data_IF_182338179948
#
_entry.id   IF_182338179948
#
_cell.length_a   1.000
_cell.length_b   1.000
_cell.length_c   1.000
_cell.angle_alpha   90.00
_cell.angle_beta   90.00
_cell.angle_gamma   90.00
#
_symmetry.space_group_name_H-M   'P 1'
#
loop_
_entity.id
_entity.type
_entity.pdbx_description
1 polymer ?
#
# COMPACT_ATOMS: atom_id res chain seq x y z
N UNK A 1 13.84 -7.81 -24.87
CA UNK A 1 12.35 -6.94 -24.43
C UNK A 1 12.37 -5.31 -24.11
N UNK A 2 11.70 -4.69 -24.44
CA UNK A 2 11.60 -3.05 -24.39
C UNK A 2 10.80 -3.01 -23.71
N UNK A 3 10.85 -1.92 -22.35
CA UNK A 3 9.46 -1.14 -21.90
C UNK A 3 9.06 -0.69 -22.65
N UNK A 4 8.28 -0.59 -23.51
CA UNK A 4 7.48 -0.04 -24.21
C UNK A 4 7.13 1.35 -23.35
N UNK A 5 6.85 2.62 -23.61
CA UNK A 5 5.92 3.67 -23.33
C UNK A 5 4.66 3.40 -22.83
N UNK A 6 3.81 2.29 -23.82
CA UNK A 6 2.65 1.60 -23.24
C UNK A 6 2.42 0.86 -21.68
N UNK A 7 3.79 0.45 -21.65
CA UNK A 7 3.89 -0.06 -20.20
C UNK A 7 3.55 0.70 -19.47
N UNK A 8 4.65 2.10 -19.02
CA UNK A 8 4.64 2.51 -18.66
C UNK A 8 2.95 3.68 -18.10
N UNK A 9 2.42 3.95 -19.07
CA UNK A 9 1.26 4.56 -19.02
C UNK A 9 0.28 3.74 -18.38
N UNK A 10 0.30 2.56 -19.00
CA UNK A 10 -0.75 1.29 -18.67
C UNK A 10 -0.44 1.74 -16.99
N UNK A 11 0.55 1.62 -16.49
CA UNK A 11 0.91 1.56 -14.80
C UNK A 11 0.38 2.74 -14.30
N UNK A 12 0.69 4.10 -14.79
CA UNK A 12 0.38 4.98 -14.65
C UNK A 12 -1.30 5.44 -14.23
N UNK A 13 -2.09 4.76 -15.26
CA UNK A 13 -3.47 4.71 -15.76
C UNK A 13 -3.81 3.76 -14.28
N UNK A 14 -3.88 2.89 -14.11
CA UNK A 14 -3.78 1.95 -12.84
C UNK A 14 -3.69 2.86 -11.78
N UNK A 15 -2.15 3.67 -11.63
CA UNK A 15 -2.14 3.93 -10.29
C UNK A 15 -3.03 5.15 -9.81
N UNK A 16 -3.56 6.20 -10.87
CA UNK A 16 -4.15 7.16 -11.12
C UNK A 16 -5.83 6.14 -10.21
N UNK A 17 -6.35 5.38 -10.75
CA UNK A 17 -7.73 4.98 -10.62
C UNK A 17 -7.36 4.29 -9.11
N UNK A 18 -6.17 4.07 -8.77
CA UNK A 18 -5.89 3.38 -7.66
C UNK A 18 -5.89 4.92 -6.37
N UNK A 19 -5.13 5.54 -6.83
CA UNK A 19 -5.18 6.75 -6.29
C UNK A 19 -6.16 7.39 -5.88
N UNK A 20 -7.44 7.67 -6.58
CA UNK A 20 -8.44 7.86 -6.84
C UNK A 20 -9.93 7.08 -6.16
N UNK A 21 -9.84 5.73 -5.95
CA UNK A 21 -10.67 5.26 -5.46
C UNK A 21 -10.60 5.55 -4.04
N UNK A 22 -12.15 5.37 -3.31
CA UNK A 22 -12.56 5.99 -1.94
C UNK A 22 -11.98 4.96 -0.81
N UNK A 23 -12.09 3.93 -1.08
CA UNK A 23 -11.41 2.18 -0.43
C UNK A 23 -10.13 2.04 -0.94
N UNK A 24 -8.91 1.56 -0.69
CA UNK A 24 -7.75 0.29 -0.92
C UNK A 24 -8.25 -0.76 -0.69
N UNK A 25 -8.62 -1.17 -1.91
CA UNK A 25 -8.96 -2.93 -1.59
C UNK A 25 -7.62 -3.22 -1.64
N UNK A 26 -7.24 -4.07 -0.75
CA UNK A 26 -5.79 -5.09 -0.52
C UNK A 26 -5.98 -5.87 -1.70
N UNK A 27 -6.64 -6.50 -2.46
CA UNK A 27 -6.44 -7.52 -3.41
C UNK A 27 -6.04 -6.44 -4.94
N UNK A 28 -6.37 -5.08 -5.38
CA UNK A 28 -6.35 -4.21 -6.10
C UNK A 28 -4.71 -3.69 -5.48
N UNK A 29 -4.19 -3.08 -4.36
CA UNK A 29 -3.75 -2.59 -3.92
C UNK A 29 -2.13 -3.95 -4.49
N UNK A 30 -2.41 -4.77 -4.16
CA UNK A 30 -1.22 -6.47 -4.00
C UNK A 30 -1.14 -6.40 -5.92
N UNK A 31 -2.51 -6.25 -6.99
CA UNK A 31 -1.83 -6.52 -8.10
C UNK A 31 -1.55 -5.30 -8.80
N UNK A 32 -1.46 -4.63 -8.42
CA UNK A 32 -0.50 -2.70 -8.38
C UNK A 32 0.96 -2.67 -8.29
N UNK A 33 0.90 -3.43 -6.86
CA UNK A 33 2.29 -3.46 -6.21
C UNK A 33 3.56 -4.48 -7.32
N UNK A 34 2.09 -5.63 -7.41
CA UNK A 34 3.30 -6.45 -8.32
C UNK A 34 3.52 -5.69 -10.01
N UNK A 35 2.53 -4.81 -10.31
CA UNK A 35 3.02 -4.71 -11.79
C UNK A 35 3.69 -3.77 -11.50
N UNK A 36 3.59 -2.83 -10.58
CA UNK A 36 4.86 -1.86 -10.09
C UNK A 36 6.01 -2.19 -9.89
N UNK A 37 6.98 -3.64 -9.10
CA UNK A 37 7.73 -4.28 -9.25
C UNK A 37 8.38 -4.80 -10.15
N UNK A 38 7.29 -5.64 -11.20
CA UNK A 38 7.69 -5.95 -12.58
C UNK A 38 8.28 -4.42 -13.05
N UNK A 39 8.18 -3.36 -13.58
CA UNK A 39 8.26 -2.48 -14.32
C UNK A 39 9.79 -2.12 -13.85
N UNK A 40 9.65 -1.78 -12.34
CA UNK A 40 10.54 -1.10 -11.83
C UNK A 40 11.73 -1.97 -12.34
N UNK A 41 11.83 -3.03 -12.13
CA UNK A 41 12.73 -4.23 -12.10
C UNK A 41 13.20 -4.16 -13.43
N UNK A 42 12.44 -4.10 -14.46
CA UNK A 42 12.83 -3.91 -15.99
C UNK A 42 13.40 -2.87 -16.26
N UNK A 43 13.42 -1.85 -15.10
CA UNK A 43 14.42 -0.57 -14.83
C UNK A 43 15.88 -0.20 -14.59
N UNK A 44 15.86 -1.50 -13.76
CA UNK A 44 17.23 -2.10 -12.91
C UNK A 44 17.99 -2.91 -14.19
N UNK A 45 17.29 -3.34 -14.92
CA UNK A 45 18.23 -4.44 -15.69
C UNK A 45 18.42 -3.88 -17.08
N UNK A 46 18.36 -2.65 -17.05
CA UNK A 46 18.49 -1.50 -18.41
C UNK A 46 17.77 -2.76 -19.34
N UNK A 47 16.61 -2.91 -19.43
CA UNK A 47 16.35 -3.54 -20.49
C UNK A 47 15.30 -2.78 -21.38
N UNK A 48 15.55 -1.43 -21.37
CA UNK A 48 15.29 -0.18 -21.88
C UNK A 48 16.03 0.09 -23.41
N UNK A 49 15.31 -0.28 -24.51
CA UNK A 49 15.87 -0.19 -25.48
C UNK A 49 15.21 1.22 -26.01
N UNK A 50 14.92 2.34 -25.63
CA UNK A 50 14.79 4.14 -26.23
C UNK A 50 15.16 4.17 -27.31
N UNK A 51 14.17 4.53 -28.23
CA UNK A 51 14.85 5.41 -29.40
C UNK A 51 14.90 7.11 -28.61
N UNK A 52 16.08 7.85 -29.35
CA UNK A 52 16.44 9.15 -28.86
C UNK A 52 14.78 9.47 -28.70
N UNK A 53 14.00 10.13 -29.64
CA UNK A 53 13.10 10.66 -29.47
C UNK A 53 11.85 9.83 -27.98
N UNK A 54 11.81 8.86 -27.41
CA UNK A 54 11.56 8.56 -26.56
C UNK A 54 11.78 8.74 -25.20
N UNK A 55 12.93 8.86 -25.07
CA UNK A 55 13.75 9.00 -24.05
C UNK A 55 13.01 10.16 -23.07
N UNK A 56 12.53 11.00 -23.74
CA UNK A 56 12.22 12.46 -23.12
C UNK A 56 10.76 12.10 -22.63
N UNK A 57 9.69 11.58 -23.78
CA UNK A 57 8.77 11.51 -23.38
C UNK A 57 8.42 9.80 -21.93
N UNK A 58 9.36 9.18 -22.23
CA UNK A 58 9.63 8.38 -20.75
C UNK A 58 10.52 9.30 -19.83
N UNK A 59 10.77 10.18 -19.76
CA UNK A 59 11.14 10.72 -18.45
C UNK A 59 10.54 11.48 -17.55
N UNK A 60 9.30 12.07 -19.05
CA UNK A 60 8.59 12.84 -18.28
C UNK A 60 7.50 11.51 -17.74
N UNK A 61 7.14 10.35 -18.09
CA UNK A 61 5.81 9.43 -17.89
C UNK A 61 6.35 9.15 -16.77
N UNK A 62 7.97 8.83 -16.32
CA UNK A 62 8.57 8.22 -15.38
C UNK A 62 8.64 9.00 -13.92
N UNK A 63 8.69 10.69 -14.48
CA UNK A 63 8.40 11.34 -13.31
C UNK A 63 6.67 11.60 -12.77
N UNK A 64 5.90 11.48 -14.04
CA UNK A 64 4.63 11.62 -13.56
C UNK A 64 4.52 10.32 -12.61
N UNK A 65 4.60 9.02 -12.94
CA UNK A 65 4.18 7.67 -12.46
C UNK A 65 5.45 7.88 -10.64
N UNK A 66 6.40 8.90 -10.72
CA UNK A 66 6.46 8.57 -9.42
C UNK A 66 5.99 9.56 -8.31
N UNK A 67 5.45 10.66 -9.25
CA UNK A 67 4.62 11.59 -8.30
C UNK A 67 3.07 10.46 -7.72
N UNK A 68 2.88 10.31 -8.65
CA UNK A 68 1.43 8.97 -8.21
C UNK A 68 1.84 7.95 -7.59
N UNK A 69 3.09 7.69 -7.45
CA UNK A 69 3.58 6.51 -6.57
C UNK A 69 3.49 7.04 -4.93
N UNK A 70 4.25 8.08 -5.60
CA UNK A 70 4.91 8.38 -3.81
C UNK A 70 3.97 8.78 -3.27
N UNK A 71 2.30 8.70 -3.76
CA UNK A 71 1.06 9.57 -3.26
C UNK A 71 0.21 8.47 -2.55
N UNK A 72 0.34 7.27 -3.65
CA UNK A 72 -0.17 6.30 -3.44
C UNK A 72 0.45 5.43 -1.86
N UNK A 73 1.82 5.54 -2.02
CA UNK A 73 3.08 5.34 -1.06
C UNK A 73 2.55 6.03 0.43
N UNK A 74 2.11 7.25 0.18
CA UNK A 74 2.17 8.28 1.24
C UNK A 74 0.62 7.42 2.09
N UNK A 75 -0.40 7.31 1.03
CA UNK A 75 -1.57 7.18 1.55
C UNK A 75 -1.53 5.44 2.45
N UNK A 76 -0.53 4.67 1.75
CA UNK A 76 -1.05 3.53 2.11
C UNK A 76 0.13 3.43 3.72
N UNK A 77 0.83 4.04 3.99
CA UNK A 77 1.35 3.93 5.02
C UNK A 77 0.33 5.52 6.10
N UNK A 78 0.21 6.10 5.80
CA UNK A 78 -1.28 6.56 6.63
C UNK A 78 -2.38 5.63 7.18
N UNK A 79 -2.89 4.92 6.28
CA UNK A 79 -3.94 3.76 6.65
C UNK A 79 -2.71 2.78 7.63
N UNK A 80 -1.64 2.38 7.52
CA UNK A 80 -0.83 1.83 8.25
C UNK A 80 -0.96 2.15 9.82
N UNK A 81 -0.39 3.53 9.73
CA UNK A 81 -0.27 3.83 11.12
C UNK A 81 -1.38 4.11 12.08
N UNK A 82 -2.75 4.57 11.05
CA UNK A 82 -3.96 4.61 11.65
C UNK A 82 -4.31 2.99 11.98
N UNK A 83 -3.93 2.18 11.13
CA UNK A 83 -4.19 0.87 11.90
C UNK A 83 -3.58 0.53 12.96
N UNK A 84 -1.87 0.77 12.67
CA UNK A 84 -0.95 0.56 14.41
C UNK A 84 -1.86 0.90 15.23
N UNK A 85 -2.51 2.46 15.13
CA UNK A 85 -2.69 3.20 16.29
C UNK A 85 -4.52 2.86 16.95
N UNK A 86 -5.21 1.81 16.01
CA UNK A 86 -5.80 1.89 16.34
C UNK A 86 -5.53 -0.32 17.08
N UNK A 87 -4.59 -1.11 16.77
CA UNK A 87 -4.38 -1.83 16.83
C UNK A 87 -3.89 -1.80 18.45
N UNK A 88 -2.92 -0.83 18.95
CA UNK A 88 -2.18 -0.68 20.18
C UNK A 88 -3.72 0.06 20.79
N UNK A 89 -4.41 0.67 20.35
CA UNK A 89 -5.58 1.15 21.10
C UNK A 89 -6.57 -0.25 21.92
N UNK A 90 -6.94 -1.08 21.00
CA UNK A 90 -7.65 -2.25 20.94
C UNK A 90 -6.44 -3.25 22.02
N UNK A 91 -5.33 -2.96 22.14
CA UNK A 91 -4.33 -3.70 22.90
C UNK A 91 -4.73 -3.47 24.40
N UNK A 92 -4.60 -1.90 24.53
CA UNK A 92 -4.44 -1.00 25.87
C UNK A 92 -6.19 -1.03 25.99
N UNK A 93 -7.37 -1.30 25.54
CA UNK A 93 -8.21 -1.70 26.17
C UNK A 93 -8.64 -3.26 26.54
N UNK A 94 -7.74 -4.35 26.00
CA UNK A 94 -8.01 -5.71 25.76
C UNK A 94 -7.26 -5.95 27.17
N UNK A 95 -5.85 -5.43 27.32
CA UNK A 95 -5.00 -5.18 28.76
C UNK A 95 -5.73 -4.85 29.81
N UNK A 96 -6.54 -3.43 29.55
CA UNK A 96 -7.57 -3.25 30.86
C UNK A 96 -8.75 -3.35 30.94
N UNK A 97 -9.42 -4.08 29.84
CA UNK A 97 -10.77 -5.13 30.09
C UNK A 97 -9.86 -6.56 30.73
N UNK A 98 -8.83 -6.54 30.35
CA UNK A 98 -8.43 -8.48 30.90
C UNK A 98 -7.89 -8.52 32.53
N UNK A 99 -7.73 -7.01 32.83
CA UNK A 99 -7.31 -6.84 34.31
C UNK A 99 -8.95 -6.86 34.94
N UNK A 100 -9.59 -6.03 34.90
CA UNK A 100 -10.62 -6.08 35.01
C UNK A 100 -11.58 -7.31 35.12
N UNK A 101 -11.56 -7.76 33.87
CA UNK A 101 -11.97 -9.29 33.94
C UNK A 101 -12.13 -10.35 34.14
N UNK A 102 -10.69 -10.37 34.33
CA UNK A 102 -10.38 -11.06 35.38
C UNK A 102 -10.42 -11.05 36.34
N UNK A 103 -10.47 -9.99 37.42
CA UNK A 103 -11.04 -9.87 38.60
C UNK A 103 -12.05 -10.30 38.96
N UNK A 104 -13.55 -9.50 37.89
CA UNK A 104 -14.74 -10.51 38.14
C UNK A 104 -15.17 -11.21 37.40
N UNK A 105 -14.04 -11.99 36.97
CA UNK A 105 -14.06 -13.20 36.46
C UNK A 105 -14.09 -14.19 37.91
N UNK A 106 -12.99 -13.92 38.61
CA UNK A 106 -12.37 -14.64 40.18
C UNK A 106 -13.94 -14.62 40.74
N UNK A 107 -14.19 -13.32 40.97
CA UNK A 107 -15.47 -13.02 41.77
C UNK A 107 -17.02 -13.86 41.23
N UNK A 108 -16.90 -13.82 40.46
CA UNK A 108 -18.28 -14.80 39.43
C UNK A 108 -17.65 -16.24 40.12
N UNK A 109 -16.65 -16.50 39.67
CA UNK A 109 -16.57 -18.44 40.21
C UNK A 109 -16.71 -18.44 41.56
N UNK A 110 -16.12 -17.39 42.26
CA UNK A 110 -16.22 -17.78 43.34
C UNK A 110 -17.54 -17.53 44.36
N UNK A 111 -18.56 -16.88 43.58
CA UNK A 111 -19.93 -16.95 43.82
C UNK A 111 -20.73 -18.14 43.72
N UNK A 112 -19.94 -18.63 42.11
CA UNK A 112 -20.87 -19.78 41.85
C UNK A 112 -20.36 -21.25 43.04
N UNK A 113 -19.04 -20.64 42.78
CA UNK A 113 -18.65 -22.82 43.93
C UNK A 113 -19.47 -22.26 45.20
#
# INVERSE_FOLDING_TARGET
MHLAVHDIESLLAASRELLGAEELEFERLLAWSAERNGIFARFKTRDLSLAADDSSAVAALMRELLAVDAKICARVSEIHIRLGEQIAAARRLRQGLGQYGASRSSQLLQRLA
#
